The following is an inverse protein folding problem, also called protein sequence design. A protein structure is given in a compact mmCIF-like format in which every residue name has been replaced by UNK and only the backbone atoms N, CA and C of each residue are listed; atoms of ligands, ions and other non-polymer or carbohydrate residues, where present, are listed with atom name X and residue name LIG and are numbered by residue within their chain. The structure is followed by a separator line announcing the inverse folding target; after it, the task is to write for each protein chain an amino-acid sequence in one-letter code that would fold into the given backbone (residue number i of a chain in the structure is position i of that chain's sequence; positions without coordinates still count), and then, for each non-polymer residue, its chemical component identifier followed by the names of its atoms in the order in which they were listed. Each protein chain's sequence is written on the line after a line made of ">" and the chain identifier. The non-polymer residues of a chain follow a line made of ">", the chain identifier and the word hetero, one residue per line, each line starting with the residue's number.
data_IF_752561442736
#
_entry.id   IF_752561442736
#
_cell.length_a   1.000
_cell.length_b   1.000
_cell.length_c   1.000
_cell.angle_alpha   90.00
_cell.angle_beta   90.00
_cell.angle_gamma   90.00
#
_symmetry.space_group_name_H-M   'P 1'
#
loop_
_entity.id
_entity.type
_entity.pdbx_description
1 polymer ?
#
# COMPACT_ATOMS: atom_id res chain seq x y z
N UNK A 1 -2.63 18.68 21.28
CA UNK A 1 -3.45 17.03 21.08
C UNK A 1 -2.14 16.63 20.52
N UNK A 2 -1.41 15.60 21.00
CA UNK A 2 0.13 14.76 20.20
C UNK A 2 -0.78 14.17 18.78
N UNK A 3 0.29 14.78 17.82
CA UNK A 3 -0.40 14.60 16.50
C UNK A 3 -0.53 13.63 16.11
N UNK A 4 -1.85 12.94 15.57
CA UNK A 4 -1.82 11.65 15.03
C UNK A 4 -0.73 11.17 14.40
N UNK A 5 0.34 11.94 13.38
CA UNK A 5 0.74 11.57 13.17
C UNK A 5 1.93 10.91 13.99
N UNK A 6 2.36 11.40 14.84
CA UNK A 6 3.22 10.99 16.22
C UNK A 6 2.47 9.21 16.63
N UNK A 7 1.25 9.30 17.09
CA UNK A 7 0.79 7.74 17.05
C UNK A 7 0.94 6.92 15.95
N UNK A 8 0.64 7.48 14.55
CA UNK A 8 0.50 6.50 13.57
C UNK A 8 2.34 6.44 13.04
N UNK A 9 3.16 7.12 13.51
CA UNK A 9 5.10 7.06 13.50
C UNK A 9 4.95 5.53 14.77
N UNK A 10 4.89 5.82 15.44
CA UNK A 10 4.78 4.76 16.58
C UNK A 10 4.38 3.48 16.48
N UNK A 11 2.56 3.25 15.77
CA UNK A 11 2.36 2.35 15.62
C UNK A 11 2.70 1.63 13.88
N UNK A 12 3.60 2.07 13.27
CA UNK A 12 4.24 1.84 12.42
C UNK A 12 5.78 1.19 12.46
N UNK A 13 6.39 2.35 13.48
CA UNK A 13 7.53 2.04 14.19
C UNK A 13 7.50 1.10 14.30
N UNK A 14 6.55 0.65 15.29
CA UNK A 14 6.71 -0.65 16.15
C UNK A 14 6.11 -2.09 15.53
N UNK A 15 5.37 -1.81 14.30
CA UNK A 15 5.27 -3.47 13.31
C UNK A 15 6.27 -3.01 12.63
N UNK A 16 7.00 -2.36 12.19
CA UNK A 16 8.26 -2.68 11.84
C UNK A 16 9.41 -3.15 12.16
N UNK A 17 9.81 -2.87 13.81
CA UNK A 17 10.35 -3.44 14.68
C UNK A 17 9.92 -4.90 15.45
N UNK A 18 8.94 -4.93 14.95
CA UNK A 18 8.59 -6.54 15.50
C UNK A 18 8.63 -7.32 14.17
N UNK A 19 8.42 -6.88 12.77
CA UNK A 19 8.27 -7.48 11.57
C UNK A 19 9.93 -8.23 11.69
N UNK A 20 11.11 -6.79 12.07
CA UNK A 20 12.13 -7.38 11.82
C UNK A 20 12.75 -8.28 12.94
N UNK A 21 12.37 -8.24 14.28
CA UNK A 21 12.55 -8.95 15.06
C UNK A 21 12.59 -10.21 14.80
N UNK A 22 11.19 -10.30 14.09
CA UNK A 22 10.32 -11.97 13.48
C UNK A 22 11.01 -12.70 12.73
N UNK A 23 11.77 -11.65 11.51
CA UNK A 23 12.61 -12.05 10.77
C UNK A 23 13.83 -12.57 11.30
N UNK A 24 14.53 -11.75 11.81
CA UNK A 24 16.01 -12.26 12.59
C UNK A 24 15.88 -13.41 13.79
N UNK A 25 14.35 -13.45 13.91
CA UNK A 25 14.55 -14.48 15.23
C UNK A 25 13.96 -16.27 14.42
N UNK A 26 13.40 -16.24 13.44
CA UNK A 26 13.50 -17.07 12.25
C UNK A 26 13.87 -18.04 11.77
N UNK A 27 14.43 -19.63 11.88
CA UNK A 27 15.68 -20.11 11.59
C UNK A 27 15.71 -19.87 10.00
N UNK A 28 16.78 -19.33 9.49
CA UNK A 28 17.23 -19.92 8.11
C UNK A 28 16.64 -19.03 7.24
N UNK A 29 15.98 -17.70 7.64
CA UNK A 29 15.57 -16.58 7.02
C UNK A 29 16.45 -15.48 6.44
N UNK A 30 18.16 -15.69 6.64
CA UNK A 30 19.31 -14.88 6.40
C UNK A 30 20.08 -15.46 5.73
N UNK A 31 20.02 -17.13 5.03
CA UNK A 31 20.75 -17.85 4.26
C UNK A 31 20.77 -17.00 2.88
N UNK A 32 21.47 -17.18 2.41
CA UNK A 32 21.35 -15.99 0.59
C UNK A 32 20.63 -16.80 -0.51
N UNK A 33 20.61 -18.25 -0.14
CA UNK A 33 19.76 -19.16 -0.62
C UNK A 33 18.34 -19.05 -0.58
N UNK A 34 17.62 -18.74 0.36
CA UNK A 34 16.19 -18.37 0.63
C UNK A 34 15.90 -17.48 -0.75
N UNK A 35 15.49 -18.38 -1.63
CA UNK A 35 14.37 -18.33 -2.82
C UNK A 35 13.32 -17.84 -1.74
N UNK A 36 12.70 -16.56 -2.34
CA UNK A 36 11.58 -15.36 -2.05
C UNK A 36 10.33 -16.78 -2.05
N UNK A 37 10.09 -17.23 -0.74
CA UNK A 37 8.68 -18.29 -1.09
C UNK A 37 8.13 -17.46 0.02
N UNK A 38 6.73 -16.96 -0.76
CA UNK A 38 5.58 -16.40 0.50
C UNK A 38 5.23 -17.63 1.28
N UNK A 39 5.15 -18.80 0.90
CA UNK A 39 5.09 -19.92 2.03
C UNK A 39 6.09 -19.91 3.37
N UNK A 40 7.05 -19.70 2.85
CA UNK A 40 8.10 -19.26 4.53
C UNK A 40 7.34 -18.28 5.65
N UNK A 41 7.89 -19.01 6.85
CA UNK A 41 6.96 -18.20 7.88
C UNK A 41 7.76 -16.39 8.05
N UNK A 42 9.11 -16.78 7.75
CA UNK A 42 9.82 -15.16 7.97
C UNK A 42 9.12 -14.22 6.59
N UNK A 43 8.84 -14.65 5.16
CA UNK A 43 7.96 -13.86 4.45
C UNK A 43 6.82 -13.35 4.30
N UNK A 44 5.78 -14.69 4.83
CA UNK A 44 4.40 -14.74 5.15
C UNK A 44 4.26 -13.65 5.91
N UNK A 45 4.99 -13.62 7.70
CA UNK A 45 5.32 -12.45 8.40
C UNK A 45 5.07 -11.17 7.86
N UNK A 46 6.33 -10.76 7.30
CA UNK A 46 6.17 -9.32 6.52
C UNK A 46 4.89 -8.91 5.71
N UNK A 47 4.52 -10.17 4.66
CA UNK A 47 3.15 -9.55 3.96
C UNK A 47 2.57 -9.43 4.62
N UNK A 48 1.87 -10.16 5.38
CA UNK A 48 0.60 -10.04 6.96
C UNK A 48 1.05 -8.55 7.29
N UNK A 49 1.44 -7.92 7.47
CA UNK A 49 2.09 -6.97 8.08
C UNK A 49 2.08 -5.96 8.01
N UNK A 50 2.26 -5.92 6.17
CA UNK A 50 2.67 -5.01 5.72
C UNK A 50 1.20 -5.18 4.70
N UNK A 51 0.46 -5.91 4.88
CA UNK A 51 -1.23 -5.32 4.67
C UNK A 51 -1.59 -4.97 5.52
N UNK A 52 -1.47 -6.00 6.70
CA UNK A 52 -1.97 -4.85 7.93
C UNK A 52 -2.00 -3.32 8.06
N UNK A 53 -0.42 -3.03 8.04
CA UNK A 53 0.04 -1.38 8.01
C UNK A 53 -1.06 -0.72 6.88
N UNK A 54 -1.25 -1.33 5.67
CA UNK A 54 -1.96 -0.67 4.35
C UNK A 54 -3.47 -0.77 5.07
N UNK A 55 -3.64 -1.44 5.15
CA UNK A 55 -5.18 -1.27 5.42
C UNK A 55 -5.75 -0.43 6.94
N UNK A 56 -4.46 -0.19 7.94
CA UNK A 56 -4.74 0.55 9.01
C UNK A 56 -4.15 2.15 7.93
N UNK A 57 -3.35 2.36 7.18
CA UNK A 57 -3.31 3.92 6.91
C UNK A 57 -4.29 3.88 5.99
N UNK A 58 -4.86 3.07 5.19
CA UNK A 58 -6.37 3.60 4.03
C UNK A 58 -6.94 3.95 5.15
N UNK A 59 -7.42 3.13 6.10
CA UNK A 59 -8.95 3.21 6.43
C UNK A 59 -8.90 4.72 7.35
N UNK A 60 -7.56 4.90 7.86
CA UNK A 60 -7.61 6.33 8.30
C UNK A 60 -7.06 7.90 7.78
N UNK A 61 -6.52 7.26 6.45
CA UNK A 61 -6.92 8.48 5.59
C UNK A 61 -8.71 8.32 4.68
N UNK A 62 -9.54 7.46 4.86
CA UNK A 62 -10.99 7.62 4.35
C UNK A 62 -11.24 8.83 5.98
N UNK A 63 -11.19 7.53 7.02
CA UNK A 63 -11.55 8.76 7.77
C UNK A 63 -11.10 10.02 8.11
N UNK A 64 -10.13 10.08 7.93
CA UNK A 64 -9.33 11.70 7.59
C UNK A 64 -10.22 12.65 6.75
N UNK A 65 -10.47 11.98 5.35
CA UNK A 65 -10.79 12.53 4.51
C UNK A 65 -11.96 13.30 5.03
N UNK A 66 -12.87 12.23 5.52
CA UNK A 66 -14.29 12.21 5.56
C UNK A 66 -14.41 13.67 6.90
N UNK A 67 -14.05 13.64 7.63
CA UNK A 67 -13.65 14.67 8.99
C UNK A 67 -13.26 15.59 8.64
N UNK A 68 -12.21 15.52 7.95
CA UNK A 68 -12.05 17.11 6.98
C UNK A 68 -12.95 17.67 6.01
N UNK A 69 -13.24 16.88 4.99
CA UNK A 69 -14.85 17.72 5.08
C UNK A 69 -15.92 18.46 5.35
N UNK A 70 -16.22 17.20 6.52
CA UNK A 70 -17.15 17.81 7.23
C UNK A 70 -17.01 18.95 8.29
N UNK A 71 -15.63 19.30 8.88
CA UNK A 71 -15.07 20.02 9.67
C UNK A 71 -15.12 21.38 8.05
N UNK A 72 -14.49 21.03 7.14
CA UNK A 72 -14.03 22.27 6.59
C UNK A 72 -14.63 21.76 5.02
N UNK A 73 -15.78 22.18 4.77
CA UNK A 73 -16.84 21.51 3.38
C UNK A 73 -15.90 22.64 2.32
N UNK A 74 -15.01 23.78 2.53
CA UNK A 74 -14.15 24.30 1.10
C UNK A 74 -13.23 23.53 1.26
N UNK A 75 -12.78 21.91 1.64
CA UNK A 75 -11.60 21.06 1.23
C UNK A 75 -12.77 20.24 0.06
N UNK A 76 -14.03 20.16 -0.17
CA UNK A 76 -14.29 19.32 -0.84
C UNK A 76 -13.93 19.07 -2.36
N UNK A 77 -13.92 20.22 -3.37
CA UNK A 77 -13.20 20.45 -4.25
C UNK A 77 -11.89 19.67 -4.42
N UNK A 78 -10.62 19.74 -2.83
CA UNK A 78 -9.64 18.62 -2.86
C UNK A 78 -10.04 17.25 -2.91
N UNK A 79 -10.86 17.02 -2.37
CA UNK A 79 -10.95 15.59 -1.54
C UNK A 79 -11.68 14.63 -2.73
N UNK A 80 -12.51 15.79 -3.71
CA UNK A 80 -13.44 15.28 -5.22
C UNK A 80 -11.83 14.57 -5.87
N UNK A 81 -10.91 15.91 -6.12
CA UNK A 81 -9.60 15.54 -7.13
C UNK A 81 -8.92 13.86 -6.47
N UNK A 82 -8.34 13.65 -5.31
CA UNK A 82 -8.02 12.98 -4.89
C UNK A 82 -8.18 11.49 -5.25
N UNK A 83 -10.59 11.70 -4.75
CA UNK A 83 -11.23 10.33 -5.40
C UNK A 83 -10.90 10.23 -6.55
N UNK A 84 -11.10 11.89 -7.14
CA UNK A 84 -11.02 11.47 -8.76
C UNK A 84 -9.69 10.73 -9.37
N UNK A 85 -8.28 11.22 -8.73
CA UNK A 85 -7.17 10.61 -9.00
C UNK A 85 -7.52 8.66 -8.79
N UNK A 86 -7.83 8.55 -7.75
CA UNK A 86 -7.89 7.24 -7.29
C UNK A 86 -8.60 6.25 -7.96
N UNK A 87 -10.15 7.12 -8.65
CA UNK A 87 -11.06 6.43 -9.57
C UNK A 87 -10.08 5.92 -11.28
N UNK A 88 -9.16 7.18 -11.36
CA UNK A 88 -8.89 7.05 -12.83
C UNK A 88 -7.48 6.28 -12.37
N UNK A 89 -6.87 5.59 -11.28
CA UNK A 89 -6.01 4.14 -11.30
C UNK A 89 -6.62 3.63 -11.24
N UNK A 90 -7.98 3.04 -10.84
CA UNK A 90 -8.94 2.04 -10.79
C UNK A 90 -9.56 1.39 -12.42
N UNK A 91 -9.55 2.61 -12.96
CA UNK A 91 -10.11 2.75 -14.41
C UNK A 91 -8.82 2.37 -15.12
N UNK A 92 -7.54 2.44 -15.29
CA UNK A 92 -6.50 2.15 -15.65
C UNK A 92 -6.09 1.03 -15.24
N UNK A 93 -6.24 0.45 -14.04
CA UNK A 93 -5.87 -1.23 -13.45
C UNK A 93 -7.01 -1.58 -14.32
N UNK A 94 -8.01 -1.80 -14.53
CA UNK A 94 -9.23 -2.63 -14.83
C UNK A 94 -9.30 -2.45 -16.27
N UNK A 95 -8.56 -1.56 -17.17
CA UNK A 95 -8.63 -1.51 -18.59
C UNK A 95 -6.85 -2.67 -19.22
N UNK A 96 -5.99 -2.32 -17.91
CA UNK A 96 -4.62 -3.33 -18.30
C UNK A 96 -4.72 -4.33 -17.37
N UNK A 97 -5.69 -4.99 -16.80
CA UNK A 97 -6.01 -6.01 -15.86
C UNK A 97 -6.07 -7.11 -16.99
N UNK A 98 -5.20 -8.21 -16.65
CA UNK A 98 -5.64 -9.42 -17.63
C UNK A 98 -7.13 -10.41 -17.00
N UNK A 99 -7.83 -10.98 -17.43
CA UNK A 99 -8.63 -12.30 -17.07
C UNK A 99 -7.78 -13.35 -16.63
N UNK A 100 -6.73 -13.55 -16.89
CA UNK A 100 -6.01 -14.89 -16.75
C UNK A 100 -6.13 -15.40 -15.18
N UNK A 101 -5.52 -17.27 -14.81
CA UNK A 101 -5.01 -16.64 -13.97
C UNK A 101 -4.03 -16.32 -12.76
N UNK A 102 -4.41 -15.85 -11.90
CA UNK A 102 -3.67 -15.40 -11.04
C UNK A 102 -3.12 -16.74 -10.08
N UNK A 103 -1.98 -16.55 -10.22
CA UNK A 103 -0.89 -17.74 -9.20
C UNK A 103 -0.35 -17.14 -8.36
N UNK A 104 -0.59 -17.05 -6.80
CA UNK A 104 -0.25 -16.62 -5.88
C UNK A 104 0.99 -17.64 -5.33
N UNK A 105 1.99 -16.83 -4.52
CA UNK A 105 3.29 -17.47 -4.52
C UNK A 105 3.14 -18.69 -3.35
N UNK A 106 1.93 -18.74 -3.04
CA UNK A 106 1.53 -19.84 -1.98
C UNK A 106 1.11 -21.12 -2.98
N UNK A 107 1.14 -20.93 -4.45
CA UNK A 107 0.73 -21.87 -5.23
C UNK A 107 -1.08 -21.85 -5.32
N UNK A 108 -1.49 -21.60 -4.45
CA UNK A 108 -2.88 -21.11 -4.65
C UNK A 108 -3.45 -20.23 -6.07
N UNK A 109 -4.05 -21.13 -7.24
CA UNK A 109 -4.64 -20.77 -8.20
C UNK A 109 -5.69 -20.09 -8.49
N UNK A 110 -5.99 -18.94 -8.55
CA UNK A 110 -7.50 -18.51 -8.54
C UNK A 110 -7.87 -18.73 -10.27
N UNK A 111 -8.67 -19.43 -10.43
CA UNK A 111 -9.17 -19.47 -12.05
C UNK A 111 -9.67 -18.37 -12.40
N UNK A 112 -9.10 -17.90 -13.71
CA UNK A 112 -9.35 -16.97 -14.51
C UNK A 112 -11.23 -16.42 -14.44
N UNK A 113 -11.05 -15.23 -14.62
CA UNK A 113 -12.69 -14.42 -14.51
C UNK A 113 -12.66 -13.52 -13.85
N UNK A 114 -13.66 -13.01 -13.51
CA UNK A 114 -14.08 -11.75 -12.97
C UNK A 114 -13.65 -11.33 -11.92
N UNK A 115 -13.35 -12.34 -10.75
CA UNK A 115 -12.66 -12.02 -9.61
C UNK A 115 -10.73 -11.81 -9.72
N UNK A 116 -9.95 -13.03 -10.66
CA UNK A 116 -8.84 -12.56 -10.91
C UNK A 116 -8.56 -11.14 -11.68
N UNK A 117 -9.61 -10.79 -12.70
CA UNK A 117 -9.82 -9.73 -13.34
C UNK A 117 -9.20 -8.02 -12.20
N UNK A 118 -10.40 -8.57 -11.01
CA UNK A 118 -10.34 -7.36 -10.53
C UNK A 118 -9.28 -7.57 -9.26
N UNK A 119 -8.53 -8.92 -8.68
CA UNK A 119 -7.21 -8.83 -8.30
C UNK A 119 -5.95 -7.89 -9.14
N UNK A 120 -6.21 -8.10 -10.26
CA UNK A 120 -5.08 -7.75 -11.17
C UNK A 120 -5.17 -6.29 -11.37
N UNK A 121 -6.25 -5.66 -11.67
CA UNK A 121 -6.77 -4.34 -11.56
C UNK A 121 -6.28 -3.38 -10.00
N UNK A 122 -6.62 -3.89 -8.78
CA UNK A 122 -6.12 -3.41 -7.58
C UNK A 122 -4.60 -3.56 -7.81
N UNK A 123 -3.60 -5.01 -8.20
CA UNK A 123 -2.23 -4.84 -8.40
C UNK A 123 -1.66 -3.61 -9.40
N UNK A 124 -2.44 -3.12 -10.40
CA UNK A 124 -1.95 -2.22 -11.62
C UNK A 124 -2.18 -0.91 -10.67
N UNK A 125 -3.26 -0.58 -10.19
CA UNK A 125 -4.31 1.00 -9.50
C UNK A 125 -2.77 1.07 -8.43
N UNK A 126 -2.35 0.18 -7.73
CA UNK A 126 -1.64 0.32 -6.77
C UNK A 126 -0.22 0.60 -7.22
N UNK A 127 0.19 -0.11 -8.23
CA UNK A 127 1.68 0.25 -9.05
C UNK A 127 1.50 1.57 -9.24
N UNK A 128 0.51 2.05 -10.25
CA UNK A 128 0.25 3.22 -10.88
C UNK A 128 0.17 4.59 -9.72
N UNK A 129 -0.29 4.25 -8.53
CA UNK A 129 -0.68 5.29 -7.60
C UNK A 129 0.72 5.29 -6.80
N UNK A 130 1.56 4.20 -6.53
CA UNK A 130 2.92 4.37 -5.91
C UNK A 130 3.77 4.80 -6.75
N UNK A 131 3.65 4.67 -8.26
CA UNK A 131 4.26 5.74 -9.35
C UNK A 131 4.66 7.24 -9.02
N UNK A 132 3.16 7.30 -9.51
CA UNK A 132 2.41 8.79 -9.06
C UNK A 132 3.15 9.63 -7.66
N UNK A 133 2.95 8.77 -6.58
CA UNK A 133 3.28 8.79 -5.20
C UNK A 133 5.19 9.74 -5.14
N UNK A 134 5.36 8.58 -6.00
CA UNK A 134 7.08 8.55 -5.94
C UNK A 134 7.89 10.08 -6.36
N UNK A 135 6.90 10.07 -7.65
CA UNK A 135 7.36 11.43 -8.78
C UNK A 135 6.77 12.32 -7.45
N UNK A 136 5.66 12.42 -7.37
CA UNK A 136 5.69 13.11 -6.23
C UNK A 136 6.67 14.01 -5.29
N UNK A 137 6.82 12.97 -4.50
CA UNK A 137 7.93 12.93 -3.47
C UNK A 137 9.08 13.27 -3.98
N UNK A 138 9.97 13.03 -4.67
CA UNK A 138 10.60 13.52 -5.50
C UNK A 138 11.09 15.07 -5.82
N UNK A 139 9.71 15.68 -6.42
CA UNK A 139 9.41 16.85 -7.34
C UNK A 139 9.19 17.79 -5.88
N UNK A 140 8.70 17.55 -5.25
CA UNK A 140 8.69 18.61 -3.69
C UNK A 140 10.23 18.60 -2.91
N UNK A 141 10.71 17.50 -3.13
CA UNK A 141 11.94 17.52 -2.52
C UNK A 141 13.24 18.21 -3.39
N UNK A 142 12.58 17.99 -5.15
CA UNK A 142 13.89 18.84 -5.71
C UNK A 142 13.26 20.46 -5.74
N UNK A 143 12.38 20.47 -5.81
CA UNK A 143 11.65 21.95 -5.61
C UNK A 143 12.21 22.63 -3.88
N UNK A 144 11.83 21.88 -2.97
CA UNK A 144 12.39 22.12 -1.76
C UNK A 144 13.42 22.72 -1.40
N UNK A 145 14.85 21.91 -2.26
CA UNK A 145 15.97 22.05 -2.34
C UNK A 145 16.61 23.42 -3.18
N UNK A 146 15.77 23.41 -4.78
CA UNK A 146 15.54 24.62 -4.85
C UNK A 146 15.48 26.06 -4.62
N UNK A 147 14.09 25.77 -3.43
CA UNK A 147 13.83 26.83 -2.95
C UNK A 147 14.86 27.27 -1.34
N UNK A 148 15.40 26.63 -0.87
CA UNK A 148 16.45 26.72 0.21
C UNK A 148 17.56 27.37 -0.64
#
# INVERSE_FOLDING_TARGET
>A
MKSIGNILLYIFAFLAAASGVYVIATPGSLDPEVVWDPNKGAVSMIIWITLIALFIAFLLFVVYKVVDVIKHPTHMGEAIRVFGAVLVALVIGFIFSGSEDIVFGTGEVFEGGMTSKLIGTGIIATLTLLIIAILYMVYDTVIGLLKS
#
